data_IF_355888467354
#
_entry.id   IF_355888467354
#
_cell.length_a   1.000
_cell.length_b   1.000
_cell.length_c   1.000
_cell.angle_alpha   90.00
_cell.angle_beta   90.00
_cell.angle_gamma   90.00
#
_symmetry.space_group_name_H-M   'P 1'
#
loop_
_entity.id
_entity.type
_entity.pdbx_description
1 polymer ?
#
# COMPACT_ATOMS: atom_id res chain seq x y z
N UNK A 1 -5.89 21.65 21.75
CA UNK A 1 -6.09 20.33 22.25
C UNK A 1 -5.03 19.40 22.44
N UNK A 2 -4.67 19.11 23.63
CA UNK A 2 -3.79 18.06 23.92
C UNK A 2 -4.04 16.30 22.65
N UNK A 3 -2.82 15.79 22.35
CA UNK A 3 -3.04 14.27 21.53
C UNK A 3 -4.12 14.08 22.74
N UNK A 4 -3.84 13.59 23.88
CA UNK A 4 -4.20 12.28 24.87
C UNK A 4 -5.87 12.59 24.48
N UNK A 5 -6.32 13.73 24.89
CA UNK A 5 -7.57 14.60 25.21
C UNK A 5 -8.88 14.23 24.08
N UNK A 6 -7.65 14.65 22.63
CA UNK A 6 -8.30 14.33 21.34
C UNK A 6 -8.93 12.71 21.26
N UNK A 7 -7.47 12.18 20.98
CA UNK A 7 -7.91 10.40 21.51
C UNK A 7 -9.14 9.90 22.12
N UNK A 8 -9.13 9.99 23.45
CA UNK A 8 -9.96 9.79 24.35
C UNK A 8 -11.77 10.44 23.98
N UNK A 9 -11.96 11.91 23.85
CA UNK A 9 -13.08 11.94 22.74
C UNK A 9 -13.27 10.74 21.38
N UNK A 10 -12.19 11.27 20.97
CA UNK A 10 -12.35 10.12 19.24
C UNK A 10 -12.84 8.61 19.36
N UNK A 11 -12.31 8.40 20.59
CA UNK A 11 -12.58 7.03 21.07
C UNK A 11 -13.95 7.40 21.92
N UNK A 12 -14.20 7.65 22.88
CA UNK A 12 -15.79 8.02 23.49
C UNK A 12 -16.67 8.08 21.86
N UNK A 13 -16.55 8.63 21.07
CA UNK A 13 -17.38 8.89 20.00
C UNK A 13 -17.42 7.60 18.89
N UNK A 14 -16.77 6.49 19.19
CA UNK A 14 -16.74 5.47 17.91
C UNK A 14 -16.11 6.27 16.64
N UNK A 15 -15.21 7.18 16.55
CA UNK A 15 -14.49 7.94 15.14
C UNK A 15 -13.19 7.11 14.61
N UNK A 16 -12.65 6.45 16.02
CA UNK A 16 -11.43 5.40 16.05
C UNK A 16 -11.69 4.35 15.69
N UNK A 17 -11.06 3.47 14.57
CA UNK A 17 -11.23 2.12 14.27
C UNK A 17 -11.31 0.95 15.58
N UNK A 18 -12.15 0.19 15.91
CA UNK A 18 -11.97 -0.77 16.91
C UNK A 18 -10.40 -1.45 17.14
N UNK A 19 -9.95 -1.51 18.23
CA UNK A 19 -8.81 -1.90 18.30
C UNK A 19 -7.84 -1.00 18.38
N UNK A 20 -7.95 0.28 17.86
CA UNK A 20 -6.51 0.81 17.48
C UNK A 20 -6.12 1.03 19.28
N UNK A 21 -4.92 0.45 19.31
CA UNK A 21 -3.82 1.33 20.29
C UNK A 21 -2.84 2.14 20.22
N UNK A 22 -2.89 2.86 21.14
CA UNK A 22 -2.20 3.99 21.02
C UNK A 22 -1.14 4.03 21.92
N UNK A 23 0.24 3.66 22.11
CA UNK A 23 1.31 4.44 23.40
C UNK A 23 2.53 5.05 23.16
N UNK A 24 2.58 5.71 24.05
CA UNK A 24 3.66 7.15 24.37
C UNK A 24 3.21 8.14 24.07
N UNK A 25 1.24 8.69 23.44
CA UNK A 25 1.19 9.43 22.81
C UNK A 25 1.65 10.79 23.00
N UNK A 26 2.58 11.83 22.59
CA UNK A 26 2.63 12.87 22.66
C UNK A 26 2.34 14.15 22.10
N UNK A 27 2.39 15.37 22.71
CA UNK A 27 2.07 16.44 22.06
C UNK A 27 0.54 16.82 21.81
N UNK A 28 0.13 17.45 20.95
CA UNK A 28 -1.19 18.22 21.06
C UNK A 28 -1.83 17.78 19.21
N UNK A 29 -2.96 17.42 18.97
CA UNK A 29 -3.84 17.34 17.90
C UNK A 29 -3.10 18.20 16.41
N UNK A 30 -2.34 19.09 16.26
CA UNK A 30 -1.51 19.84 15.57
C UNK A 30 -0.39 19.35 15.16
N UNK A 31 0.37 18.82 16.08
CA UNK A 31 2.12 18.58 15.85
C UNK A 31 2.01 17.60 17.47
N UNK A 32 2.29 16.48 16.91
CA UNK A 32 2.28 15.24 18.28
C UNK A 32 3.20 13.91 17.50
N UNK A 33 3.20 12.73 18.84
CA UNK A 33 4.27 11.76 17.95
C UNK A 33 3.56 10.85 18.72
N UNK A 34 3.54 9.16 18.55
CA UNK A 34 3.40 8.19 18.89
C UNK A 34 4.15 7.79 18.91
N UNK A 35 4.94 6.99 20.25
CA UNK A 35 5.82 5.47 20.29
C UNK A 35 5.51 4.53 19.56
N UNK A 36 3.97 4.02 19.74
CA UNK A 36 3.70 2.64 18.98
C UNK A 36 2.33 2.77 18.74
N UNK A 37 1.81 2.66 18.02
CA UNK A 37 0.54 2.74 17.21
C UNK A 37 0.06 1.33 16.74
N UNK A 38 -0.61 0.50 17.37
CA UNK A 38 -0.96 -0.97 16.99
C UNK A 38 -2.31 -0.82 16.59
N UNK A 39 -2.68 -1.49 15.14
CA UNK A 39 -4.42 -1.62 14.57
C UNK A 39 -4.09 -2.83 14.37
N UNK A 40 -5.11 -4.10 14.73
CA UNK A 40 -5.01 -5.40 14.12
C UNK A 40 -3.21 -5.96 14.45
N UNK A 41 -3.53 -6.55 13.15
CA UNK A 41 -1.96 -7.19 13.26
C UNK A 41 -0.54 -6.04 12.90
N UNK A 42 -1.16 -4.73 12.51
CA UNK A 42 -0.15 -3.54 12.19
C UNK A 42 0.51 -2.77 13.46
N UNK A 43 2.41 -2.88 13.66
CA UNK A 43 2.58 -1.88 14.48
C UNK A 43 3.31 -1.30 14.17
N UNK A 44 3.03 -0.08 14.00
CA UNK A 44 4.03 1.16 13.49
C UNK A 44 4.29 1.80 15.07
N UNK A 45 5.64 2.12 14.88
CA UNK A 45 6.23 2.69 16.14
C UNK A 45 6.82 3.94 15.15
N UNK A 46 7.42 4.99 16.47
CA UNK A 46 8.17 6.54 15.71
C UNK A 46 6.93 7.26 15.04
N UNK A 47 5.95 7.26 15.00
CA UNK A 47 5.25 8.11 13.62
C UNK A 47 4.81 9.31 14.43
N UNK A 48 5.39 10.20 13.71
CA UNK A 48 4.79 11.54 13.81
C UNK A 48 4.20 12.23 12.63
N UNK A 49 3.28 13.38 13.48
CA UNK A 49 2.49 13.81 12.59
C UNK A 49 2.31 15.55 13.17
N UNK A 50 2.19 16.30 11.72
CA UNK A 50 1.74 17.81 11.50
C UNK A 50 1.02 18.33 10.71
N UNK A 51 0.03 18.89 11.42
CA UNK A 51 -1.19 19.17 10.99
C UNK A 51 -0.85 20.87 10.50
N UNK A 52 -0.81 21.46 9.36
CA UNK A 52 -0.74 22.77 9.21
C UNK A 52 -2.08 23.93 9.20
N UNK A 53 -2.03 24.60 9.98
CA UNK A 53 -3.29 25.61 10.29
C UNK A 53 -3.95 26.24 8.91
N UNK A 54 -2.89 26.65 8.43
CA UNK A 54 -3.21 27.65 7.03
C UNK A 54 -4.25 27.27 5.83
N UNK A 55 -3.91 26.00 5.71
CA UNK A 55 -4.79 25.40 4.21
C UNK A 55 -6.19 24.99 5.13
N UNK A 56 -6.66 24.89 6.41
CA UNK A 56 -7.84 24.70 6.88
C UNK A 56 -8.79 25.68 6.34
N UNK A 57 -8.38 27.47 6.84
CA UNK A 57 -8.93 28.91 6.06
C UNK A 57 -9.75 28.07 4.70
N UNK A 58 -9.07 27.30 3.57
CA UNK A 58 -9.75 27.18 2.53
C UNK A 58 -10.00 25.48 2.43
N UNK A 59 -10.85 25.42 4.07
CA UNK A 59 -11.31 23.95 3.80
C UNK A 59 -10.66 22.82 3.48
N UNK A 60 -9.43 22.68 3.78
CA UNK A 60 -8.30 21.42 3.85
C UNK A 60 -7.99 21.01 4.91
N UNK A 61 -8.11 20.03 5.49
CA UNK A 61 -7.53 19.31 6.69
C UNK A 61 -5.69 18.47 6.42
N UNK A 62 -4.88 19.57 6.17
CA UNK A 62 -3.33 19.05 5.26
C UNK A 62 -2.82 18.75 6.96
N UNK A 63 -2.33 17.09 6.77
CA UNK A 63 -1.59 16.47 7.52
C UNK A 63 -0.05 16.07 7.18
N UNK A 64 0.99 16.04 7.56
CA UNK A 64 2.46 15.74 7.26
C UNK A 64 2.49 14.49 7.97
N UNK A 65 3.21 13.18 7.63
CA UNK A 65 2.76 12.37 8.46
C UNK A 65 4.57 11.69 8.28
N UNK A 66 4.86 11.09 8.96
CA UNK A 66 6.48 10.00 9.10
C UNK A 66 6.38 9.19 10.27
N UNK A 67 7.26 8.45 9.65
CA UNK A 67 7.80 7.28 10.92
C UNK A 67 8.79 6.99 10.58
N UNK A 68 9.76 6.63 11.62
CA UNK A 68 10.80 5.92 11.39
C UNK A 68 10.89 4.74 12.53
N UNK A 69 11.71 3.46 12.14
CA UNK A 69 12.07 2.48 12.80
C UNK A 69 13.32 2.03 12.45
N UNK A 70 14.28 1.47 13.29
CA UNK A 70 15.22 0.43 12.43
C UNK A 70 15.16 -0.65 11.42
N UNK A 71 15.39 -0.24 10.03
CA UNK A 71 15.31 -0.55 8.78
C UNK A 71 13.99 -0.49 8.12
N UNK A 72 13.13 0.69 8.63
CA UNK A 72 11.95 1.20 7.85
C UNK A 72 11.59 2.61 8.13
N UNK A 73 11.07 3.03 7.12
CA UNK A 73 10.38 4.38 7.54
C UNK A 73 9.76 4.87 6.52
N UNK A 74 9.38 6.27 6.44
CA UNK A 74 8.13 6.56 5.25
C UNK A 74 7.73 7.88 5.69
N UNK A 75 7.08 8.80 4.50
CA UNK A 75 6.37 10.39 5.31
C UNK A 75 5.90 10.04 3.90
N UNK A 76 4.80 11.86 4.55
CA UNK A 76 3.44 11.18 3.31
C UNK A 76 2.54 12.57 3.96
N UNK A 77 2.15 13.53 2.73
CA UNK A 77 1.41 14.49 3.10
C UNK A 77 -0.05 14.10 2.38
N UNK A 78 -0.72 14.24 3.42
CA UNK A 78 -2.21 13.84 3.11
C UNK A 78 -3.14 15.36 3.21
N UNK A 79 -4.16 15.65 2.39
CA UNK A 79 -4.61 16.85 2.51
C UNK A 79 -6.10 16.23 2.41
N UNK A 80 -7.09 16.45 3.44
CA UNK A 80 -8.42 16.06 3.07
C UNK A 80 -9.09 17.27 2.96
N UNK A 81 -10.15 17.36 1.95
CA UNK A 81 -11.85 18.33 1.73
C UNK A 81 -12.85 17.61 1.63
N UNK A 82 -13.58 18.04 1.96
CA UNK A 82 -14.85 17.71 1.26
C UNK A 82 -15.92 17.21 0.48
N UNK A 83 -14.65 17.54 -0.79
CA UNK A 83 -14.74 16.42 -2.08
C UNK A 83 -13.94 15.75 -2.78
N UNK A 84 -12.76 15.20 -1.61
CA UNK A 84 -11.71 14.49 -1.79
C UNK A 84 -10.52 14.62 -0.89
N UNK A 85 -9.66 13.56 -1.66
CA UNK A 85 -8.69 13.33 -0.30
C UNK A 85 -7.08 14.00 -2.04
N UNK A 86 -6.19 14.14 -1.31
CA UNK A 86 -4.73 14.48 -2.10
C UNK A 86 -3.82 13.77 -0.95
N UNK A 87 -2.98 12.86 -1.56
CA UNK A 87 -1.61 11.87 -0.84
C UNK A 87 -0.50 12.94 -1.84
N UNK A 88 0.75 13.33 -1.14
CA UNK A 88 1.67 14.15 -1.96
C UNK A 88 2.89 13.27 -1.53
N UNK A 89 3.93 13.56 -1.98
CA UNK A 89 5.11 13.24 -1.46
C UNK A 89 5.28 11.92 -0.54
N UNK A 90 4.48 11.03 -0.51
CA UNK A 90 4.33 9.46 -0.24
C UNK A 90 5.77 9.08 -0.55
N UNK A 91 6.66 8.88 0.20
CA UNK A 91 7.71 8.25 0.02
C UNK A 91 7.85 7.04 1.33
N UNK A 92 8.09 5.73 1.22
CA UNK A 92 8.34 4.71 2.12
C UNK A 92 8.81 3.69 1.59
N UNK A 93 9.83 3.21 2.71
CA UNK A 93 10.71 1.76 3.02
C UNK A 93 10.55 0.66 3.92
N UNK A 94 9.62 -0.34 3.72
CA UNK A 94 9.47 -0.77 5.02
C UNK A 94 9.19 -2.86 4.37
N UNK A 95 9.69 -3.24 5.11
CA UNK A 95 9.51 -4.82 4.69
C UNK A 95 8.51 -5.26 4.35
N UNK A 96 8.42 -6.51 3.48
CA UNK A 96 7.05 -6.76 2.64
C UNK A 96 6.40 -7.34 3.81
N UNK A 97 6.51 -8.11 4.92
CA UNK A 97 5.88 -8.86 5.48
C UNK A 97 4.53 -8.09 6.36
N UNK A 98 5.74 -6.70 6.72
CA UNK A 98 4.21 -5.58 7.38
C UNK A 98 2.58 -5.33 6.65
N UNK A 99 3.29 -5.37 5.19
CA UNK A 99 1.71 -5.02 4.10
C UNK A 99 1.07 -6.40 4.24
N UNK A 100 1.75 -7.30 4.04
CA UNK A 100 1.16 -9.23 4.46
C UNK A 100 0.17 -9.26 5.37
N UNK A 101 0.64 -8.67 6.75
CA UNK A 101 0.15 -8.67 7.88
C UNK A 101 -1.23 -7.52 7.69
N UNK A 102 -0.94 -6.57 7.44
CA UNK A 102 -1.88 -5.77 7.31
C UNK A 102 -2.70 -5.79 6.28
N UNK A 103 -3.03 -6.47 5.48
CA UNK A 103 -3.58 -6.72 4.12
C UNK A 103 -4.28 -7.97 3.78
N UNK A 104 -3.77 -9.06 4.30
CA UNK A 104 -3.64 -10.17 3.69
C UNK A 104 -4.31 -11.14 4.70
N UNK A 105 -5.66 -11.62 4.93
CA UNK A 105 -6.54 -12.57 5.58
C UNK A 105 -5.97 -13.99 5.75
N UNK A 106 -4.98 -14.51 5.12
CA UNK A 106 -4.51 -15.69 4.91
C UNK A 106 -2.75 -16.04 5.26
N UNK A 107 -2.43 -17.07 5.93
CA UNK A 107 -1.59 -16.96 6.44
C UNK A 107 -0.30 -16.66 5.72
N UNK A 108 0.48 -15.84 4.90
CA UNK A 108 1.28 -16.28 3.76
C UNK A 108 2.79 -15.47 4.39
N UNK A 109 3.49 -15.81 3.75
CA UNK A 109 5.27 -15.95 4.05
C UNK A 109 5.30 -14.46 2.71
N UNK A 110 5.73 -13.64 3.53
CA UNK A 110 6.26 -12.42 2.08
C UNK A 110 7.43 -11.65 3.16
N UNK A 111 8.36 -12.30 2.01
CA UNK A 111 9.63 -11.58 2.20
C UNK A 111 10.01 -10.50 0.91
N UNK A 112 11.04 -9.67 1.67
CA UNK A 112 11.77 -8.41 1.44
C UNK A 112 11.37 -7.07 1.10
N UNK A 113 11.38 -6.05 0.70
CA UNK A 113 11.56 -4.37 0.64
C UNK A 113 10.51 -4.21 -0.21
N UNK A 114 9.58 -3.38 0.50
CA UNK A 114 8.63 -2.02 -0.67
C UNK A 114 8.94 -0.99 -0.40
N UNK A 115 9.90 -0.31 -1.83
CA UNK A 115 9.83 0.88 -2.24
C UNK A 115 8.84 1.30 -2.84
N UNK A 116 8.23 2.64 -2.20
CA UNK A 116 6.99 3.48 -2.64
C UNK A 116 7.56 5.07 -2.94
N UNK A 117 7.48 5.46 -4.05
CA UNK A 117 7.61 6.71 -4.60
C UNK A 117 6.59 7.18 -4.98
N UNK A 118 5.43 7.97 -4.51
CA UNK A 118 4.21 8.27 -5.35
C UNK A 118 4.21 10.21 -4.90
N UNK A 119 4.95 10.66 -6.16
CA UNK A 119 4.62 12.31 -6.12
C UNK A 119 3.44 12.44 -5.84
N UNK A 120 2.07 12.14 -6.25
CA UNK A 120 0.53 12.60 -6.41
C UNK A 120 -0.31 11.59 -6.42
N UNK A 121 -1.31 11.39 -5.84
CA UNK A 121 -2.48 10.84 -5.35
C UNK A 121 -3.52 11.76 -5.21
N UNK A 122 -4.75 12.21 -6.32
CA UNK A 122 -6.07 12.90 -6.21
C UNK A 122 -6.86 11.81 -5.95
N UNK A 123 -7.99 11.93 -5.42
CA UNK A 123 -9.33 11.24 -5.40
C UNK A 123 -10.18 12.40 -5.24
N UNK A 124 -10.93 12.70 -5.64
CA UNK A 124 -12.56 13.21 -5.50
C UNK A 124 -13.48 12.07 -5.26
N UNK A 125 -14.85 12.43 -4.72
CA UNK A 125 -15.63 11.78 -4.39
C UNK A 125 -16.82 10.93 -5.57
N UNK A 126 -16.97 12.17 -6.15
CA UNK A 126 -17.56 11.84 -7.89
C UNK A 126 -17.08 11.52 -8.80
N UNK A 127 -15.73 11.67 -9.02
CA UNK A 127 -14.93 11.59 -10.15
C UNK A 127 -13.85 10.36 -10.09
N UNK A 128 -13.65 10.05 -8.73
CA UNK A 128 -12.80 9.00 -8.44
C UNK A 128 -11.53 9.43 -8.64
N UNK A 129 -10.14 8.87 -8.74
CA UNK A 129 -8.92 9.20 -9.19
C UNK A 129 -9.05 10.63 -10.54
N UNK A 130 -8.23 11.93 -9.49
CA UNK A 130 -8.63 12.43 -11.09
C UNK A 130 -6.82 12.88 -11.38
N UNK A 131 -5.83 12.41 -10.52
CA UNK A 131 -4.36 12.15 -10.76
C UNK A 131 -4.14 11.24 -9.87
N UNK A 132 -2.97 10.44 -10.66
CA UNK A 132 -2.28 9.72 -9.76
C UNK A 132 -0.88 8.91 -10.67
N UNK A 133 0.15 9.15 -9.97
CA UNK A 133 0.91 9.12 -10.46
C UNK A 133 2.87 8.83 -9.35
N UNK A 134 2.99 7.74 -9.67
CA UNK A 134 4.15 6.96 -8.48
C UNK A 134 4.84 5.58 -9.19
N UNK A 135 5.92 5.18 -8.78
CA UNK A 135 6.46 3.97 -8.50
C UNK A 135 6.12 3.07 -7.08
N UNK A 136 5.77 1.89 -7.39
CA UNK A 136 6.17 0.85 -6.57
C UNK A 136 7.25 -0.32 -6.81
N UNK A 137 8.27 -0.35 -5.65
CA UNK A 137 9.27 -1.25 -5.94
C UNK A 137 9.08 -2.60 -4.61
N UNK A 138 9.15 -4.22 -5.26
CA UNK A 138 9.30 -5.04 -4.40
C UNK A 138 10.53 -5.45 -4.87
N UNK A 139 11.13 -5.22 -3.61
CA UNK A 139 13.01 -5.31 -3.74
C UNK A 139 13.35 -7.09 -3.50
N UNK A 140 13.49 -7.54 -3.62
CA UNK A 140 13.64 -9.49 -3.39
C UNK A 140 12.61 -9.85 -2.69
N UNK A 141 11.55 -9.91 -3.61
CA UNK A 141 10.30 -10.63 -3.29
C UNK A 141 10.31 -11.74 -3.22
N UNK A 142 9.53 -12.63 -2.57
CA UNK A 142 9.51 -13.78 -1.78
C UNK A 142 8.35 -13.78 -1.18
N UNK A 143 7.27 -15.19 -2.13
CA UNK A 143 6.21 -15.44 -0.94
C UNK A 143 5.45 -17.03 -1.09
N UNK A 144 5.07 -17.25 -0.13
CA UNK A 144 4.49 -18.81 -0.17
C UNK A 144 4.78 -19.37 1.12
N UNK A 145 4.16 -20.53 0.79
CA UNK A 145 3.54 -21.39 2.35
C UNK A 145 3.84 -23.46 1.65
N UNK A 146 4.56 -22.88 2.59
CA UNK A 146 4.92 -23.36 4.08
C UNK A 146 6.29 -22.27 4.19
N UNK A 147 6.80 -22.36 2.93
CA UNK A 147 8.40 -21.80 2.29
C UNK A 147 7.67 -20.75 1.52
N UNK A 148 8.81 -19.46 1.55
CA UNK A 148 9.00 -18.02 0.60
C UNK A 148 9.87 -19.21 -0.85
N UNK A 149 8.75 -18.86 -1.96
CA UNK A 149 9.68 -18.80 -3.21
C UNK A 149 10.11 -17.28 -3.34
N UNK A 150 11.05 -17.49 -4.08
CA UNK A 150 11.82 -16.20 -4.51
C UNK A 150 11.19 -15.95 -6.08
N UNK A 151 10.84 -14.71 -5.90
CA UNK A 151 10.48 -14.06 -7.36
C UNK A 151 11.20 -13.11 -7.76
N UNK A 152 11.95 -12.26 -7.04
CA UNK A 152 13.10 -11.34 -7.57
C UNK A 152 12.71 -9.97 -7.35
N UNK A 153 13.08 -9.19 -8.03
CA UNK A 153 12.91 -7.19 -8.46
C UNK A 153 11.18 -7.22 -8.77
N UNK A 154 10.15 -6.91 -8.75
CA UNK A 154 9.38 -5.79 -9.13
C UNK A 154 8.64 -5.06 -8.73
N UNK A 155 8.55 -4.29 -10.12
CA UNK A 155 8.05 -3.05 -10.40
C UNK A 155 6.99 -2.45 -10.69
N UNK A 156 6.12 -1.43 -9.80
CA UNK A 156 4.85 -1.31 -10.41
C UNK A 156 4.61 0.08 -10.45
N UNK A 157 4.24 1.09 -11.88
CA UNK A 157 3.88 1.94 -12.55
C UNK A 157 2.61 2.00 -11.75
N UNK A 158 2.20 3.71 -11.37
CA UNK A 158 0.66 3.88 -10.96
C UNK A 158 0.51 5.31 -12.18
N UNK A 159 -0.47 5.03 -12.61
CA UNK A 159 -1.33 6.55 -13.39
C UNK A 159 -2.48 6.00 -12.97
N UNK A 160 -3.38 7.25 -14.04
CA UNK A 160 -5.21 7.39 -13.61
C UNK A 160 -5.08 6.96 -15.09
N UNK A 161 -6.07 6.15 -15.40
CA UNK A 161 -7.15 6.14 -16.58
C UNK A 161 -7.73 7.48 -17.40
N UNK A 162 -8.00 7.35 -18.70
CA UNK A 162 -9.53 7.95 -18.65
C UNK A 162 -10.63 8.03 -18.08
N UNK A 163 -10.88 6.84 -17.69
CA UNK A 163 -11.97 6.62 -16.78
C UNK A 163 -11.61 7.27 -15.24
N UNK A 164 -10.61 7.57 -14.64
CA UNK A 164 -10.81 8.00 -13.30
C UNK A 164 -10.68 7.02 -12.43
N UNK A 165 -9.83 5.53 -12.95
CA UNK A 165 -9.64 4.76 -12.22
C UNK A 165 -7.92 4.90 -12.02
N UNK A 166 -7.47 4.40 -10.61
CA UNK A 166 -6.08 3.93 -10.63
C UNK A 166 -5.39 2.64 -11.86
N UNK A 167 -4.45 2.69 -12.27
CA UNK A 167 -4.15 1.96 -12.99
C UNK A 167 -2.69 1.91 -12.64
N UNK A 168 -2.50 0.44 -12.52
CA UNK A 168 -1.06 0.36 -12.08
C UNK A 168 -0.22 -1.21 -12.81
N UNK A 169 0.69 -0.82 -14.10
CA UNK A 169 1.56 -1.47 -14.56
C UNK A 169 2.91 -1.79 -13.80
N UNK A 170 2.54 -3.42 -13.34
CA UNK A 170 3.33 -4.48 -12.73
C UNK A 170 4.66 -5.65 -14.11
N UNK A 171 5.70 -5.13 -13.56
CA UNK A 171 6.72 -5.69 -14.63
C UNK A 171 7.82 -6.19 -13.65
N UNK A 172 7.96 -7.72 -14.03
CA UNK A 172 9.29 -7.96 -13.36
C UNK A 172 10.40 -7.12 -13.84
N UNK A 173 11.66 -7.55 -13.01
CA UNK A 173 12.84 -6.45 -12.92
C UNK A 173 14.26 -7.20 -13.12
N UNK A 174 13.59 -8.37 -13.50
CA UNK A 174 14.39 -10.10 -13.56
C UNK A 174 14.34 -10.76 -12.30
N UNK A 175 15.32 -11.61 -12.57
CA UNK A 175 14.47 -12.68 -11.84
C UNK A 175 14.25 -14.17 -12.06
N UNK A 176 13.72 -15.05 -11.27
CA UNK A 176 12.86 -16.39 -11.50
C UNK A 176 11.54 -15.92 -11.88
N UNK A 177 11.06 -15.17 -11.89
CA UNK A 177 9.74 -15.30 -12.32
C UNK A 177 9.57 -13.41 -13.20
N UNK A 178 8.75 -14.38 -14.23
CA UNK A 178 8.28 -13.43 -15.43
C UNK A 178 6.76 -12.87 -15.07
N UNK A 179 6.61 -11.84 -14.83
CA UNK A 179 5.20 -10.73 -14.40
C UNK A 179 5.07 -9.36 -15.61
N UNK A 180 4.04 -9.36 -16.45
CA UNK A 180 3.87 -8.64 -16.73
C UNK A 180 1.90 -8.31 -16.79
N UNK A 181 1.80 -7.73 -16.00
CA UNK A 181 0.40 -7.20 -15.28
C UNK A 181 -0.22 -5.60 -15.26
N UNK A 182 -1.88 -5.34 -15.48
CA UNK A 182 -2.26 -4.22 -15.31
C UNK A 182 -3.27 -4.90 -14.21
N UNK A 183 -3.05 -3.90 -13.07
CA UNK A 183 -4.16 -3.83 -12.08
C UNK A 183 -4.87 -2.44 -12.14
N UNK A 184 -6.44 -2.34 -12.14
CA UNK A 184 -7.44 -1.27 -12.45
C UNK A 184 -8.05 -1.63 -11.22
N UNK A 185 -7.80 -0.22 -10.67
CA UNK A 185 -8.76 0.15 -9.26
C UNK A 185 -9.55 1.08 -9.45
N UNK A 186 -11.30 1.24 -9.39
CA UNK A 186 -12.31 2.71 -9.07
C UNK A 186 -12.18 2.21 -7.65
N UNK A 187 -12.31 3.48 -7.10
CA UNK A 187 -11.81 3.88 -5.40
C UNK A 187 -13.25 3.56 -4.51
N UNK A 188 -14.62 3.32 -5.34
CA UNK A 188 -15.78 2.82 -4.75
C UNK A 188 -16.07 1.57 -5.59
N UNK A 189 -15.62 0.65 -6.05
CA UNK A 189 -16.06 -0.02 -7.11
C UNK A 189 -15.45 -0.92 -7.74
N UNK A 190 -15.96 -1.25 -8.82
CA UNK A 190 -14.72 -2.99 -9.45
C UNK A 190 -12.97 -2.26 -9.20
N UNK A 191 -12.37 -3.60 -9.40
CA UNK A 191 -11.21 -4.07 -9.67
C UNK A 191 -10.96 -5.13 -10.32
N UNK A 192 -9.58 -4.86 -11.04
CA UNK A 192 -9.58 -5.75 -12.16
C UNK A 192 -7.99 -5.80 -12.42
N UNK A 193 -7.13 -7.44 -12.32
CA UNK A 193 -5.95 -7.46 -12.81
C UNK A 193 -5.98 -8.27 -13.74
N UNK A 194 -5.49 -7.88 -15.13
CA UNK A 194 -4.89 -8.96 -16.31
C UNK A 194 -3.75 -8.71 -16.59
N UNK A 195 -2.74 -9.73 -16.76
CA UNK A 195 -1.41 -10.21 -16.93
C UNK A 195 -1.41 -11.48 -17.58
N UNK A 196 0.55 -11.85 -17.14
CA UNK A 196 0.54 -12.74 -17.58
C UNK A 196 1.95 -13.27 -16.61
N UNK A 197 1.91 -14.04 -16.23
CA UNK A 197 3.02 -14.85 -14.95
C UNK A 197 3.70 -16.25 -15.91
N UNK A 198 5.00 -16.66 -15.84
CA UNK A 198 5.49 -17.62 -15.57
C UNK A 198 6.81 -17.69 -15.06
N UNK A 199 7.41 -19.10 -14.88
CA UNK A 199 8.60 -19.50 -14.28
C UNK A 199 9.79 -18.95 -15.62
N UNK A 200 10.75 -18.49 -15.22
CA UNK A 200 12.07 -18.25 -16.33
C UNK A 200 13.11 -20.07 -16.00
N UNK A 201 14.00 -19.79 -16.95
CA UNK A 201 14.69 -20.94 -16.80
C UNK A 201 15.47 -21.70 -15.36
N UNK A 202 15.90 -20.19 -14.69
CA UNK A 202 16.55 -20.19 -13.51
C UNK A 202 15.38 -20.46 -12.41
N UNK A 203 14.96 -20.55 -12.24
CA UNK A 203 13.69 -20.64 -11.73
C UNK A 203 13.38 -22.05 -10.47
N UNK A 204 13.39 -22.05 -9.26
CA UNK A 204 13.35 -23.31 -8.70
C UNK A 204 12.19 -23.68 -8.82
N UNK A 205 12.52 -25.38 -8.78
CA UNK A 205 11.12 -26.13 -9.27
C UNK A 205 9.60 -25.94 -8.52
N UNK A 206 9.93 -25.33 -6.94
CA UNK A 206 8.81 -24.76 -6.41
C UNK A 206 8.11 -23.59 -7.01
N UNK A 207 8.66 -22.59 -7.79
CA UNK A 207 7.89 -22.02 -8.82
C UNK A 207 6.80 -22.43 -9.54
N UNK A 208 7.46 -23.15 -10.59
CA UNK A 208 6.87 -23.99 -11.59
C UNK A 208 5.87 -24.49 -10.85
N UNK A 209 6.00 -25.74 -10.25
CA UNK A 209 4.94 -26.34 -9.36
C UNK A 209 3.47 -25.13 -8.99
N UNK A 210 3.94 -24.03 -8.02
CA UNK A 210 2.87 -22.90 -7.73
C UNK A 210 2.09 -22.38 -8.51
N UNK A 211 2.55 -22.20 -9.77
CA UNK A 211 2.45 -21.21 -11.06
C UNK A 211 1.49 -22.39 -11.49
N UNK A 212 1.67 -23.34 -11.44
CA UNK A 212 0.93 -24.73 -12.65
C UNK A 212 -0.36 -24.51 -11.49
N UNK A 213 -0.38 -24.41 -10.27
CA UNK A 213 -1.85 -24.69 -9.22
C UNK A 213 -2.60 -23.32 -9.92
N UNK A 214 -1.96 -22.11 -10.52
CA UNK A 214 -2.89 -20.89 -10.76
C UNK A 214 -3.57 -21.01 -12.12
N UNK A 215 -2.93 -21.94 -12.73
CA UNK A 215 -4.13 -21.93 -14.30
C UNK A 215 -2.72 -23.04 -15.24
N UNK A 216 -3.20 -23.00 -16.43
CA UNK A 216 -2.96 -23.66 -17.49
C UNK A 216 -1.95 -22.73 -18.13
N UNK A 217 -0.84 -23.27 -18.30
CA UNK A 217 0.25 -22.28 -19.75
C UNK A 217 -0.54 -21.88 -20.78
N UNK A 218 -0.18 -21.17 -21.22
CA UNK A 218 -0.41 -20.80 -22.75
C UNK A 218 0.70 -21.39 -23.79
N UNK A 219 0.32 -20.55 -25.03
CA UNK A 219 1.15 -21.31 -26.39
C UNK A 219 3.07 -20.45 -25.79
N UNK A 220 3.30 -19.54 -24.98
CA UNK A 220 4.31 -19.20 -24.81
C UNK A 220 4.90 -19.63 -23.43
N UNK A 221 3.98 -20.61 -22.41
CA UNK A 221 4.53 -20.73 -21.35
C UNK A 221 4.19 -20.18 -20.26
N UNK A 222 3.18 -19.08 -20.35
CA UNK A 222 3.07 -18.09 -19.80
C UNK A 222 1.37 -18.75 -19.11
N UNK A 223 1.55 -18.23 -17.45
CA UNK A 223 -0.30 -18.48 -17.27
C UNK A 223 -0.72 -17.25 -17.01
N UNK A 224 -1.94 -16.92 -17.87
CA UNK A 224 -2.26 -15.61 -17.92
C UNK A 224 -3.24 -15.60 -16.90
N UNK A 225 -3.58 -14.17 -16.48
CA UNK A 225 -4.20 -13.72 -15.66
C UNK A 225 -5.88 -13.13 -15.55
N UNK A 226 -6.55 -12.97 -15.09
CA UNK A 226 -7.64 -12.20 -15.10
C UNK A 226 -8.33 -12.46 -13.90
N UNK A 227 -8.01 -11.88 -12.85
CA UNK A 227 -9.29 -11.38 -11.56
C UNK A 227 -9.65 -10.47 -11.86
N UNK A 228 -11.12 -10.52 -10.87
CA UNK A 228 -12.02 -9.03 -11.15
C UNK A 228 -12.51 -9.14 -9.43
N UNK A 229 -12.52 -8.08 -9.04
CA UNK A 229 -14.13 -8.38 -7.95
C UNK A 229 -14.36 -6.98 -7.57
N UNK A 230 -15.09 -6.74 -6.65
CA UNK A 230 -15.30 -5.53 -5.62
C UNK A 230 -14.53 -5.53 -4.39
N UNK A 231 -14.47 -3.78 -4.39
CA UNK A 231 -14.00 -3.53 -2.44
C UNK A 231 -14.89 -3.71 -1.54
#
# INVERSE_FOLDING_TARGET
MPATLAHDLARDRGWLPPELAVEGLSGSVWSGEVQQLRWEELSLQGVAWQVSAWPLLRGELRTHIQFARPGSGGSAQLGLRTTGMRLQNLRADLPAAYLADAFVDFPVIVEGRILADIPVVHVHHEAGFTRAEGTLGWLGAASGLPQAIPLGDLRAELSTDDNGWLRAVARDHGGPLFLEATARLSPVGPWQIQGRLGARDQAEPGLGQALSLMGREDSEGRIPLNLSGRL
#
